data_IF_090812984703
#
_entry.id   IF_090812984703
#
_cell.length_a   1.000
_cell.length_b   1.000
_cell.length_c   1.000
_cell.angle_alpha   90.00
_cell.angle_beta   90.00
_cell.angle_gamma   90.00
#
_symmetry.space_group_name_H-M   'P 1'
#
loop_
_entity.id
_entity.type
_entity.pdbx_description
1 polymer ?
#
# COMPACT_ATOMS: atom_id res chain seq x y z
N UNK A 1 -45.14 -35.50 -46.53
CA UNK A 1 -44.87 -34.99 -45.21
C UNK A 1 -42.89 -35.27 -44.68
N UNK A 2 -42.56 -34.10 -45.28
CA UNK A 2 -40.73 -34.08 -45.25
C UNK A 2 -40.97 -33.14 -43.59
N UNK A 3 -40.10 -34.14 -42.54
CA UNK A 3 -39.81 -33.51 -41.51
C UNK A 3 -38.27 -33.30 -41.45
N UNK A 4 -38.44 -31.72 -41.29
CA UNK A 4 -37.38 -30.83 -40.76
C UNK A 4 -36.59 -31.01 -39.58
N UNK A 5 -35.92 -31.66 -39.44
CA UNK A 5 -34.74 -31.75 -38.00
C UNK A 5 -34.56 -30.57 -37.87
N UNK A 6 -34.21 -30.10 -37.01
CA UNK A 6 -33.68 -28.73 -36.26
C UNK A 6 -32.56 -29.36 -35.57
N UNK A 7 -31.35 -29.49 -35.98
CA UNK A 7 -30.63 -29.54 -34.71
C UNK A 7 -29.69 -28.14 -34.14
N UNK A 8 -30.31 -28.03 -33.03
CA UNK A 8 -29.62 -27.23 -32.33
C UNK A 8 -28.02 -27.78 -31.68
N UNK A 9 -27.55 -26.48 -32.27
CA UNK A 9 -26.24 -26.40 -32.08
C UNK A 9 -26.22 -25.70 -30.47
N UNK A 10 -25.98 -26.74 -29.61
CA UNK A 10 -25.31 -25.88 -28.23
C UNK A 10 -23.91 -25.07 -28.23
N UNK A 11 -23.48 -24.38 -28.59
CA UNK A 11 -22.71 -23.87 -28.17
C UNK A 11 -22.49 -23.02 -26.57
N UNK A 12 -21.71 -23.87 -26.26
CA UNK A 12 -21.06 -23.71 -24.65
C UNK A 12 -20.25 -22.68 -24.65
N UNK A 13 -20.91 -21.40 -24.34
CA UNK A 13 -20.30 -20.06 -23.52
C UNK A 13 -18.84 -20.47 -22.59
N UNK A 14 -18.26 -20.31 -23.36
CA UNK A 14 -16.30 -19.91 -22.64
C UNK A 14 -16.93 -19.64 -21.63
N UNK A 15 -17.21 -18.82 -20.27
CA UNK A 15 -17.00 -18.09 -19.37
C UNK A 15 -15.71 -17.93 -18.85
N UNK A 16 -14.91 -17.32 -20.12
CA UNK A 16 -13.89 -16.99 -19.69
C UNK A 16 -13.03 -16.60 -18.36
N UNK A 17 -12.51 -16.50 -17.27
CA UNK A 17 -12.83 -15.97 -15.91
C UNK A 17 -12.08 -14.98 -16.16
N UNK A 18 -12.80 -13.68 -15.23
CA UNK A 18 -12.12 -12.36 -15.66
C UNK A 18 -11.80 -12.21 -13.77
N UNK A 19 -10.23 -10.97 -14.22
CA UNK A 19 -10.03 -10.25 -12.86
C UNK A 19 -11.39 -9.65 -12.43
N UNK A 20 -11.91 -10.18 -11.10
CA UNK A 20 -12.79 -9.46 -10.28
C UNK A 20 -12.28 -8.60 -9.09
N UNK A 21 -12.90 -7.13 -9.29
CA UNK A 21 -12.55 -5.72 -8.20
C UNK A 21 -14.17 -6.04 -7.26
N UNK A 22 -13.92 -6.69 -5.79
CA UNK A 22 -15.00 -6.53 -4.28
C UNK A 22 -14.79 -4.75 -4.21
N UNK A 23 -15.94 -3.94 -3.57
CA UNK A 23 -15.58 -3.43 -2.66
C UNK A 23 -15.91 -4.27 -1.73
N UNK A 24 -15.67 -3.86 -0.52
CA UNK A 24 -16.25 -4.20 1.12
C UNK A 24 -16.30 -2.61 1.91
N UNK A 25 -17.60 -2.50 2.77
CA UNK A 25 -17.29 -1.99 3.55
C UNK A 25 -16.92 -2.76 5.10
N UNK A 26 -15.73 -2.16 5.43
CA UNK A 26 -14.75 -2.52 6.72
C UNK A 26 -15.56 -1.83 8.27
N UNK A 27 -16.00 -2.59 8.64
CA UNK A 27 -16.39 -1.72 10.44
C UNK A 27 -15.33 -1.64 10.98
N UNK A 28 -14.74 -0.50 11.11
CA UNK A 28 -14.07 -0.10 12.30
C UNK A 28 -14.36 -0.63 13.43
N UNK A 29 -14.39 -0.63 14.41
CA UNK A 29 -14.31 -1.13 15.88
C UNK A 29 -13.62 -0.54 16.77
N UNK A 30 -12.50 -0.10 16.32
CA UNK A 30 -11.22 1.18 17.40
C UNK A 30 -11.72 2.57 16.83
N UNK A 31 -12.23 2.65 15.88
CA UNK A 31 -12.97 4.36 15.41
C UNK A 31 -14.14 4.61 15.31
N UNK A 32 -15.22 3.32 15.40
CA UNK A 32 -16.72 3.11 15.63
C UNK A 32 -17.47 3.93 14.28
N UNK A 33 -16.20 3.40 12.97
CA UNK A 33 -16.89 3.89 11.45
C UNK A 33 -16.66 3.06 10.82
N UNK A 34 -17.30 3.03 9.28
CA UNK A 34 -17.13 1.98 8.30
C UNK A 34 -16.47 2.71 7.55
N UNK A 35 -15.48 1.99 6.74
CA UNK A 35 -14.16 2.27 5.66
C UNK A 35 -14.48 1.38 4.56
N UNK A 36 -13.99 2.09 3.39
CA UNK A 36 -13.96 1.12 2.47
C UNK A 36 -12.76 0.31 1.85
N UNK A 37 -12.70 -0.94 1.50
CA UNK A 37 -11.37 -1.01 1.03
C UNK A 37 -12.08 -2.17 -0.81
N UNK A 38 -11.31 -1.92 -1.61
CA UNK A 38 -11.28 -2.67 -3.15
C UNK A 38 -10.15 -4.03 -2.47
N UNK A 39 -10.87 -4.97 -3.24
CA UNK A 39 -10.43 -6.37 -3.30
C UNK A 39 -10.20 -6.98 -5.06
N UNK A 40 -8.69 -6.97 -5.31
CA UNK A 40 -8.73 -7.23 -6.81
C UNK A 40 -7.84 -8.75 -6.23
N UNK A 41 -8.89 -9.63 -7.44
CA UNK A 41 -8.88 -11.20 -7.38
C UNK A 41 -8.48 -11.27 -8.90
N UNK A 42 -7.35 -12.49 -8.76
CA UNK A 42 -6.82 -12.79 -10.13
C UNK A 42 -7.96 -13.77 -10.70
N UNK A 43 -7.63 -13.73 -12.34
CA UNK A 43 -8.97 -14.88 -12.97
C UNK A 43 -8.94 -16.23 -12.77
N UNK A 44 -7.50 -16.56 -11.83
CA UNK A 44 -7.51 -18.05 -11.36
C UNK A 44 -8.37 -17.91 -10.44
N UNK A 45 -8.67 -16.99 -9.37
CA UNK A 45 -9.19 -17.04 -8.33
C UNK A 45 -10.69 -17.68 -8.00
N UNK A 46 -11.36 -17.70 -9.59
CA UNK A 46 -12.56 -18.02 -9.69
C UNK A 46 -12.50 -19.56 -10.38
N UNK A 47 -11.53 -20.08 -10.80
CA UNK A 47 -11.45 -21.26 -11.51
C UNK A 47 -11.42 -22.12 -10.45
N UNK A 48 -9.95 -21.55 -9.41
CA UNK A 48 -8.95 -22.79 -9.00
C UNK A 48 -9.71 -22.23 -7.12
N UNK A 49 -9.22 -23.45 -6.32
CA UNK A 49 -9.44 -23.64 -4.71
C UNK A 49 -8.27 -22.95 -4.16
N UNK A 50 -7.42 -22.66 -5.00
CA UNK A 50 -5.74 -22.29 -4.02
C UNK A 50 -5.52 -20.98 -3.26
N UNK A 51 -5.08 -20.59 -2.33
CA UNK A 51 -4.76 -19.62 -1.32
C UNK A 51 -3.77 -18.73 -2.23
N UNK A 52 -3.75 -17.43 -2.57
CA UNK A 52 -3.16 -16.41 -2.75
C UNK A 52 -2.82 -15.57 -1.87
N UNK A 53 -1.24 -15.01 -2.44
CA UNK A 53 0.09 -13.99 -1.47
C UNK A 53 -1.31 -12.88 -1.79
N UNK A 54 -0.97 -11.66 -0.65
CA UNK A 54 -1.68 -10.46 -0.82
C UNK A 54 -0.54 -9.39 -1.08
N UNK A 55 -0.88 -8.65 -1.70
CA UNK A 55 -0.28 -6.99 -1.53
C UNK A 55 -1.08 -6.14 -1.39
N UNK A 56 -1.04 -5.60 0.07
CA UNK A 56 -1.40 -4.26 0.40
C UNK A 56 -0.75 -3.01 -0.61
N UNK A 57 -1.88 -2.15 -1.08
CA UNK A 57 -1.70 -0.91 -1.97
C UNK A 57 -2.18 0.17 -1.47
N UNK A 58 -1.64 1.30 -0.92
CA UNK A 58 -1.83 2.08 -0.19
C UNK A 58 -1.87 3.26 -0.99
N UNK A 59 -3.39 4.40 -0.62
CA UNK A 59 -3.17 5.48 -1.17
C UNK A 59 -2.52 6.31 -0.49
N UNK A 60 -2.59 8.03 -1.11
CA UNK A 60 -1.71 9.02 -0.81
C UNK A 60 -3.06 9.48 -0.04
N UNK A 61 -2.18 11.08 0.64
CA UNK A 61 -2.96 11.88 1.74
C UNK A 61 -4.06 12.63 1.56
N UNK A 62 -4.51 12.49 0.51
CA UNK A 62 -6.22 13.08 -0.03
C UNK A 62 -7.08 11.89 -0.97
N UNK A 63 -6.37 10.50 -1.00
CA UNK A 63 -7.16 9.76 -1.59
C UNK A 63 -7.97 9.13 -0.90
N UNK A 64 -8.35 7.77 -1.69
CA UNK A 64 -9.38 6.55 -1.15
C UNK A 64 -9.16 5.30 -1.53
N UNK A 65 -9.84 4.29 -1.68
CA UNK A 65 -9.66 2.83 -1.76
C UNK A 65 -10.01 2.80 -3.41
N UNK A 66 -10.33 3.76 -4.16
CA UNK A 66 -10.74 3.56 -5.49
C UNK A 66 -9.46 4.61 -6.19
N UNK A 67 -8.42 5.15 -5.59
CA UNK A 67 -7.72 5.95 -6.51
C UNK A 67 -6.78 5.50 -7.34
N UNK A 68 -6.19 3.89 -6.95
CA UNK A 68 -5.86 3.00 -7.71
C UNK A 68 -6.19 2.26 -8.95
N UNK A 69 -7.59 2.56 -9.00
CA UNK A 69 -7.99 1.86 -10.02
C UNK A 69 -8.79 3.36 -10.68
N UNK A 70 -9.25 4.27 -10.32
CA UNK A 70 -9.26 5.37 -11.01
C UNK A 70 -8.57 6.58 -11.39
N UNK A 71 -7.28 6.76 -10.69
CA UNK A 71 -6.57 8.04 -11.39
C UNK A 71 -5.30 7.61 -11.94
N UNK A 72 -5.11 6.02 -12.06
CA UNK A 72 -4.14 6.10 -12.50
C UNK A 72 -4.13 6.37 -14.50
N UNK A 73 -2.84 6.30 -15.14
CA UNK A 73 -2.78 7.04 -16.42
C UNK A 73 -2.89 5.68 -17.60
N UNK A 74 -3.25 4.81 -16.72
CA UNK A 74 -2.81 2.99 -17.59
C UNK A 74 -3.92 2.97 -16.47
N UNK A 75 -5.35 2.75 -17.37
CA UNK A 75 -6.73 2.03 -16.35
C UNK A 75 -6.42 0.70 -17.06
N UNK A 76 -6.54 0.23 -15.64
CA UNK A 76 -6.75 -1.66 -15.77
C UNK A 76 -5.17 -1.86 -15.02
N UNK A 77 -4.43 -0.94 -14.52
CA UNK A 77 -3.05 -1.52 -14.32
C UNK A 77 -3.01 -2.43 -13.27
N UNK A 78 -3.80 -1.83 -12.21
CA UNK A 78 -4.34 -3.03 -11.08
C UNK A 78 -4.86 -4.51 -11.29
N UNK A 79 -5.45 -4.33 -12.58
CA UNK A 79 -6.11 -5.73 -12.54
C UNK A 79 -5.05 -6.66 -13.29
N UNK A 80 -4.67 -5.85 -14.26
CA UNK A 80 -3.11 -6.64 -15.11
C UNK A 80 -1.80 -7.30 -13.54
N UNK A 81 -1.37 -6.07 -13.16
CA UNK A 81 -0.89 -6.86 -11.62
C UNK A 81 -1.52 -8.05 -11.00
N UNK A 82 -2.31 -8.09 -11.10
CA UNK A 82 -2.94 -8.87 -9.91
C UNK A 82 -3.05 -10.39 -10.81
N UNK A 83 -3.21 -10.18 -12.12
CA UNK A 83 -3.31 -11.76 -13.09
C UNK A 83 -1.58 -11.69 -13.60
N UNK A 84 -1.25 -10.96 -13.89
CA UNK A 84 0.37 -10.99 -14.14
C UNK A 84 1.00 -11.94 -13.19
N UNK A 85 1.16 -11.27 -11.53
CA UNK A 85 1.80 -12.01 -10.25
C UNK A 85 1.11 -12.89 -9.43
N UNK A 86 -0.25 -13.28 -10.19
CA UNK A 86 -0.82 -13.93 -9.37
C UNK A 86 -1.51 -14.13 -7.48
N UNK A 87 -1.87 -12.63 -7.66
CA UNK A 87 -2.11 -12.30 -6.18
C UNK A 87 -3.22 -11.44 -6.04
N UNK A 88 -3.67 -11.56 -4.91
CA UNK A 88 -4.89 -10.46 -4.25
C UNK A 88 -4.35 -8.94 -3.74
N UNK A 89 -4.81 -8.49 -4.78
CA UNK A 89 -4.29 -6.63 -4.11
C UNK A 89 -5.38 -6.22 -3.39
N UNK A 90 -5.13 -5.68 -2.02
CA UNK A 90 -6.04 -5.06 -1.26
C UNK A 90 -5.94 -2.98 -1.07
N UNK A 91 -6.74 -2.70 -1.99
CA UNK A 91 -6.76 -0.98 -1.54
C UNK A 91 -7.91 -0.82 -0.59
N UNK A 92 -7.15 -0.48 0.64
CA UNK A 92 -7.20 0.32 1.85
C UNK A 92 -7.67 1.64 1.50
N UNK A 93 -8.98 2.24 1.69
CA UNK A 93 -9.50 3.73 2.22
C UNK A 93 -9.01 3.87 3.64
N UNK A 94 -8.34 4.98 4.34
CA UNK A 94 -8.36 5.84 4.86
C UNK A 94 -8.44 6.86 5.32
N UNK A 95 -8.30 7.63 6.11
CA UNK A 95 -8.89 9.15 6.55
C UNK A 95 -7.69 10.52 6.00
N UNK A 96 -8.18 10.81 5.45
CA UNK A 96 -7.16 12.24 4.27
C UNK A 96 -6.14 12.50 5.37
N UNK A 97 -4.94 12.38 4.95
CA UNK A 97 -3.17 12.98 5.96
C UNK A 97 -3.05 12.36 7.27
N UNK A 98 -3.62 10.82 8.01
CA UNK A 98 -3.85 10.01 8.40
C UNK A 98 -2.42 9.11 8.93
N UNK A 99 -1.25 9.50 7.80
CA UNK A 99 -0.32 8.77 7.83
C UNK A 99 -0.16 7.20 7.93
N UNK A 100 -1.68 6.82 7.97
CA UNK A 100 -1.52 5.21 8.53
C UNK A 100 -1.19 4.95 9.78
N UNK A 101 -0.97 5.95 10.76
CA UNK A 101 -0.50 5.68 12.13
C UNK A 101 -2.16 5.44 13.51
N UNK A 102 -2.00 5.39 14.62
CA UNK A 102 -2.96 5.80 15.57
C UNK A 102 -2.58 6.96 16.46
N UNK A 103 -3.26 8.17 16.10
CA UNK A 103 -3.42 9.21 17.22
C UNK A 103 -2.66 9.09 18.43
N UNK A 104 -2.40 9.74 19.45
CA UNK A 104 -2.19 9.11 20.72
C UNK A 104 -3.10 10.35 21.27
N UNK A 105 -4.08 10.81 20.71
CA UNK A 105 -4.99 12.07 21.10
C UNK A 105 -6.20 11.74 20.66
N UNK A 106 -6.54 11.55 19.58
CA UNK A 106 -7.69 10.96 18.24
C UNK A 106 -7.84 9.87 18.63
N UNK A 107 -9.13 8.80 19.30
CA UNK A 107 -9.77 7.58 19.03
C UNK A 107 -10.15 7.66 17.93
N UNK A 108 -10.40 8.50 16.86
CA UNK A 108 -11.20 8.54 15.95
C UNK A 108 -10.06 8.58 14.94
N UNK A 109 -8.71 8.45 15.03
CA UNK A 109 -7.88 8.12 13.88
C UNK A 109 -6.75 6.93 14.78
N UNK A 110 -7.08 5.51 14.20
CA UNK A 110 -6.33 4.55 14.90
C UNK A 110 -6.43 3.34 13.67
N UNK A 111 -5.24 4.14 12.80
CA UNK A 111 -5.70 3.77 11.41
C UNK A 111 -4.23 2.33 11.28
N UNK A 112 -3.72 2.75 12.28
CA UNK A 112 -2.96 1.40 12.37
C UNK A 112 -3.15 0.30 12.79
N UNK A 113 -4.22 0.53 14.14
CA UNK A 113 -4.80 -0.81 14.50
C UNK A 113 -5.92 -0.97 13.74
N UNK A 114 -6.56 -0.25 12.60
CA UNK A 114 -7.53 -0.96 11.44
C UNK A 114 -6.85 -1.52 10.64
N UNK A 115 -5.91 -1.23 10.06
CA UNK A 115 -5.04 -2.04 9.36
C UNK A 115 -4.57 -3.33 9.64
N UNK A 116 -3.88 -3.44 10.94
CA UNK A 116 -2.92 -4.74 11.60
C UNK A 116 -4.24 -5.14 12.06
N UNK A 117 -5.16 -5.06 13.09
CA UNK A 117 -6.01 -5.63 13.81
C UNK A 117 -7.41 -6.15 13.04
N UNK A 118 -8.21 -5.14 12.05
CA UNK A 118 -9.40 -5.47 11.92
C UNK A 118 -9.06 -6.00 10.63
N UNK A 119 -8.40 -5.13 9.45
CA UNK A 119 -9.00 -5.45 8.04
C UNK A 119 -7.94 -6.24 7.42
N UNK A 120 -6.82 -6.51 8.10
CA UNK A 120 -5.62 -8.06 7.22
C UNK A 120 -6.55 -9.36 7.84
N UNK A 121 -7.03 -9.12 9.12
CA UNK A 121 -7.49 -10.65 9.56
C UNK A 121 -9.26 -10.57 9.31
N UNK A 122 -9.79 -9.74 8.43
CA UNK A 122 -10.82 -9.76 8.08
C UNK A 122 -10.63 -10.29 6.84
N UNK A 123 -9.81 -9.55 6.08
CA UNK A 123 -9.34 -10.39 4.39
C UNK A 123 -8.84 -11.23 4.19
N UNK A 124 -7.84 -12.20 5.57
CA UNK A 124 -7.62 -13.40 5.26
C UNK A 124 -8.71 -14.39 5.66
N UNK A 125 -9.74 -13.93 6.57
CA UNK A 125 -10.99 -14.83 6.55
C UNK A 125 -12.09 -14.71 6.08
N UNK A 126 -11.94 -13.85 4.45
CA UNK A 126 -13.21 -13.55 3.56
C UNK A 126 -12.06 -14.07 2.18
N UNK A 127 -11.78 -14.06 1.86
CA UNK A 127 -10.62 -14.32 0.90
C UNK A 127 -9.76 -15.07 1.08
N UNK A 128 -9.49 -16.53 -0.13
CA UNK A 128 -8.84 -17.48 -0.01
C UNK A 128 -6.87 -16.87 -0.03
N UNK A 129 -6.31 -15.91 1.19
CA UNK A 129 -5.08 -15.99 1.01
C UNK A 129 -4.37 -16.68 1.56
N UNK A 130 -3.11 -16.37 1.79
CA UNK A 130 -1.82 -17.20 2.17
C UNK A 130 -1.75 -16.36 3.59
N UNK A 131 -2.12 -16.77 4.68
CA UNK A 131 -2.35 -15.66 6.03
C UNK A 131 -0.90 -16.09 6.34
N UNK A 132 0.22 -15.36 6.14
CA UNK A 132 1.60 -15.53 6.71
C UNK A 132 2.15 -14.27 5.90
N UNK A 133 3.59 -14.01 6.60
CA UNK A 133 4.28 -13.04 6.56
C UNK A 133 5.04 -13.44 5.10
N UNK A 134 5.27 -14.71 4.82
CA UNK A 134 6.20 -15.02 3.52
C UNK A 134 5.16 -15.08 2.26
N UNK A 135 4.27 -14.52 2.47
CA UNK A 135 2.96 -14.54 1.46
C UNK A 135 2.04 -13.29 1.69
N UNK A 136 2.79 -12.12 2.44
CA UNK A 136 2.42 -10.50 2.25
C UNK A 136 3.15 -9.61 2.31
N UNK A 137 2.75 -8.91 1.35
CA UNK A 137 3.46 -7.41 1.24
C UNK A 137 2.59 -6.32 1.23
N UNK A 138 3.75 -5.58 1.13
CA UNK A 138 2.96 -3.65 1.52
C UNK A 138 3.31 -2.53 0.36
N UNK A 139 2.62 -2.37 -0.31
CA UNK A 139 3.17 -0.33 -1.12
C UNK A 139 2.25 0.34 -0.93
N UNK A 140 3.00 1.78 -1.60
CA UNK A 140 2.05 2.51 -1.85
C UNK A 140 2.80 3.88 -2.00
N UNK A 141 1.54 5.03 -2.26
CA UNK A 141 2.16 6.18 -3.14
C UNK A 141 2.28 7.99 -1.64
N UNK A 142 2.98 8.50 -1.47
CA UNK A 142 2.97 9.36 -0.92
C UNK A 142 2.96 9.11 0.15
N UNK A 143 1.97 9.62 1.46
CA UNK A 143 1.31 8.84 2.58
C UNK A 143 1.34 7.32 2.96
N UNK A 144 0.67 7.02 1.02
CA UNK A 144 0.79 5.28 1.53
C UNK A 144 2.35 4.44 1.29
N UNK A 145 3.23 5.32 1.11
CA UNK A 145 4.59 5.16 1.01
C UNK A 145 5.02 5.08 2.35
N UNK A 146 4.54 6.20 3.15
CA UNK A 146 5.69 6.03 4.76
C UNK A 146 4.26 4.55 5.12
N UNK A 147 3.04 4.95 5.52
CA UNK A 147 2.99 3.70 6.15
C UNK A 147 2.87 2.69 5.58
N UNK A 148 2.94 2.18 4.48
CA UNK A 148 3.92 1.05 4.00
C UNK A 148 5.39 0.71 5.13
N UNK A 149 6.30 1.48 5.13
CA UNK A 149 7.17 1.47 5.54
C UNK A 149 7.39 1.31 7.17
N UNK A 150 6.22 2.31 7.81
CA UNK A 150 6.10 2.31 8.68
C UNK A 150 5.38 0.93 9.47
N UNK A 151 4.31 0.57 8.83
CA UNK A 151 3.56 -0.43 9.84
C UNK A 151 4.42 -1.85 9.33
N UNK A 152 5.38 -1.45 8.35
CA UNK A 152 6.17 -3.39 7.88
C UNK A 152 7.36 -3.08 9.05
N UNK A 153 7.64 -2.09 9.43
CA UNK A 153 8.76 -1.84 10.29
C UNK A 153 8.47 -1.86 11.98
N UNK A 154 7.37 -1.74 12.17
CA UNK A 154 6.46 -2.01 13.54
C UNK A 154 6.13 -3.57 13.68
N UNK A 155 5.28 -3.79 12.44
CA UNK A 155 5.01 -4.92 12.69
C UNK A 155 5.25 -6.08 11.61
N UNK A 156 6.84 -6.16 11.52
CA UNK A 156 8.23 -7.18 10.98
C UNK A 156 7.07 -8.69 10.76
N UNK A 157 6.70 -8.97 11.61
CA UNK A 157 5.88 -10.35 11.87
C UNK A 157 4.44 -10.62 10.35
N UNK A 158 4.11 -9.87 9.66
CA UNK A 158 3.36 -9.51 9.20
C UNK A 158 3.62 -9.28 7.97
N UNK A 159 4.70 -8.87 6.71
CA UNK A 159 5.09 -8.56 5.50
C UNK A 159 6.52 -9.10 5.77
N UNK A 160 7.03 -9.72 4.02
CA UNK A 160 8.08 -10.15 3.57
C UNK A 160 8.82 -9.08 2.91
N UNK A 161 7.85 -8.13 2.35
CA UNK A 161 8.20 -7.12 1.66
C UNK A 161 7.77 -5.60 1.79
N UNK A 162 8.45 -4.52 1.91
CA UNK A 162 7.64 -3.31 1.98
C UNK A 162 8.03 -2.09 0.61
N UNK A 163 7.52 -1.56 0.16
CA UNK A 163 7.95 -1.01 -0.88
C UNK A 163 7.48 1.17 -1.02
N UNK A 164 7.69 1.55 -0.88
CA UNK A 164 7.21 3.30 -1.27
C UNK A 164 7.23 3.88 -2.36
N UNK A 165 6.65 4.48 -3.13
CA UNK A 165 6.70 5.37 -4.30
C UNK A 165 6.64 6.63 -3.56
N UNK A 166 7.71 7.99 -3.93
CA UNK A 166 7.40 9.42 -3.87
C UNK A 166 6.80 9.25 -2.14
N UNK A 167 7.53 8.56 -0.90
CA UNK A 167 6.74 8.31 0.39
C UNK A 167 7.27 9.65 0.76
N UNK A 168 6.50 9.67 2.35
CA UNK A 168 6.91 11.11 3.45
C UNK A 168 7.73 10.03 4.47
N UNK A 169 8.94 9.83 4.09
CA UNK A 169 10.02 9.16 4.49
C UNK A 169 10.31 9.78 6.15
N UNK A 170 10.17 11.20 6.24
CA UNK A 170 10.02 12.41 6.91
C UNK A 170 8.96 13.14 7.05
N UNK A 171 8.55 12.88 8.02
CA UNK A 171 7.52 14.25 8.32
C UNK A 171 7.27 15.85 8.96
N UNK A 172 8.67 16.00 8.68
CA UNK A 172 9.06 17.15 9.13
C UNK A 172 9.14 17.56 7.65
N UNK A 173 8.18 18.58 7.34
CA UNK A 173 7.46 19.25 6.61
C UNK A 173 8.56 20.66 6.44
N UNK A 174 9.73 20.85 7.02
CA UNK A 174 10.33 22.13 6.64
C UNK A 174 11.74 21.15 5.52
N UNK A 175 11.73 19.98 5.50
CA UNK A 175 12.73 19.27 4.64
C UNK A 175 11.62 19.00 3.27
N UNK A 176 10.65 19.59 3.29
CA UNK A 176 9.70 19.09 2.10
C UNK A 176 9.53 20.49 0.80
N UNK A 177 10.24 20.16 -0.33
CA UNK A 177 9.84 21.44 -1.24
C UNK A 177 8.66 22.01 -1.58
N UNK A 178 8.07 22.70 -0.79
CA UNK A 178 6.81 23.32 -1.27
C UNK A 178 6.23 24.35 -0.45
N UNK A 179 5.38 25.49 -1.01
CA UNK A 179 5.17 26.63 -0.61
C UNK A 179 4.35 26.36 1.15
N UNK A 180 4.92 27.25 1.47
CA UNK A 180 4.66 27.76 3.10
C UNK A 180 2.88 27.46 3.59
N UNK A 181 1.94 28.13 2.44
CA UNK A 181 0.56 27.68 2.93
C UNK A 181 0.41 26.42 3.25
N UNK A 182 0.93 25.41 2.59
CA UNK A 182 0.59 23.79 2.10
C UNK A 182 1.76 23.36 3.49
N UNK A 183 2.78 23.59 3.84
CA UNK A 183 3.94 23.40 4.94
C UNK A 183 2.81 23.43 6.22
N UNK A 184 2.46 24.74 6.28
CA UNK A 184 1.58 24.99 7.35
C UNK A 184 0.37 24.55 7.78
N UNK A 185 -0.81 23.87 6.64
CA UNK A 185 -1.50 23.31 6.50
C UNK A 185 -1.27 21.77 7.18
N UNK A 186 0.18 21.15 6.62
CA UNK A 186 0.02 20.21 7.31
C UNK A 186 0.59 19.85 8.44
N UNK A 187 1.67 21.08 8.99
CA UNK A 187 1.89 21.04 10.50
C UNK A 187 0.70 21.36 11.75
N UNK A 188 -0.35 21.41 10.65
CA UNK A 188 -1.66 21.40 11.62
C UNK A 188 -2.35 20.88 11.88
N UNK A 189 -2.37 19.84 10.80
CA UNK A 189 -3.02 18.85 10.96
C UNK A 189 -2.07 17.75 11.81
N UNK A 190 -0.42 17.50 11.86
CA UNK A 190 0.50 16.90 12.61
C UNK A 190 0.27 17.29 13.94
N UNK A 191 0.16 19.11 14.25
CA UNK A 191 -0.22 19.35 15.64
C UNK A 191 -1.85 18.66 16.08
N UNK A 192 -2.63 18.68 15.46
CA UNK A 192 -4.48 18.28 16.06
C UNK A 192 -4.02 16.72 16.42
N UNK A 193 -3.29 15.90 15.63
CA UNK A 193 -3.15 14.52 15.60
C UNK A 193 -2.25 13.77 16.89
N UNK A 194 -1.14 14.85 16.65
CA UNK A 194 -0.10 14.31 17.71
C UNK A 194 0.39 15.06 18.92
N UNK A 195 -0.65 16.46 18.85
CA UNK A 195 -0.49 17.62 20.03
C UNK A 195 0.77 18.29 20.45
N UNK A 196 1.56 17.85 19.49
CA UNK A 196 3.31 18.79 19.61
C UNK A 196 4.24 18.64 18.46
N UNK A 197 5.10 19.72 17.79
CA UNK A 197 5.81 19.53 16.88
C UNK A 197 6.69 19.79 17.27
N UNK A 198 7.54 19.15 17.22
CA UNK A 198 8.92 18.35 17.83
C UNK A 198 9.95 17.89 16.81
N UNK A 199 9.65 17.63 15.12
CA UNK A 199 10.51 16.72 14.87
C UNK A 199 12.05 16.10 15.22
N UNK A 200 12.46 16.44 15.91
CA UNK A 200 13.75 16.29 16.78
C UNK A 200 13.71 15.21 17.97
N UNK A 201 12.83 15.46 18.50
CA UNK A 201 12.38 14.83 19.98
C UNK A 201 12.29 13.26 19.47
N UNK A 202 12.70 12.34 20.36
CA UNK A 202 12.32 10.87 20.16
C UNK A 202 10.69 10.26 20.40
N UNK A 203 10.35 10.77 20.65
CA UNK A 203 8.92 11.03 20.59
C UNK A 203 7.90 10.62 19.54
N UNK A 204 8.53 11.42 18.14
CA UNK A 204 7.81 11.36 17.03
C UNK A 204 8.78 10.09 16.46
N UNK A 205 9.91 9.63 16.31
CA UNK A 205 10.30 8.39 15.79
C UNK A 205 9.18 7.14 15.18
N UNK A 206 8.24 7.20 16.21
CA UNK A 206 7.39 6.24 15.91
C UNK A 206 6.44 6.63 15.02
N UNK A 207 6.60 7.66 14.73
CA UNK A 207 5.67 8.41 13.74
C UNK A 207 6.28 8.58 12.11
N UNK A 208 7.75 8.33 12.31
CA UNK A 208 8.10 8.76 10.82
C UNK A 208 8.98 7.27 10.61
N UNK A 209 8.89 7.32 9.09
CA UNK A 209 9.81 5.88 8.36
C UNK A 209 11.51 6.13 8.98
N UNK A 210 11.88 7.31 8.61
CA UNK A 210 13.11 7.17 9.26
C UNK A 210 13.49 7.20 10.90
N UNK A 211 12.77 7.86 11.62
CA UNK A 211 12.44 6.60 12.80
C UNK A 211 12.41 5.94 13.17
N UNK A 212 11.70 5.16 12.42
CA UNK A 212 11.36 3.80 12.53
C UNK A 212 12.59 2.74 12.11
N UNK A 213 13.97 3.22 11.01
CA UNK A 213 14.57 2.42 10.80
C UNK A 213 15.32 1.07 11.23
N UNK A 214 15.53 1.51 12.65
CA UNK A 214 16.27 0.15 13.52
C UNK A 214 15.59 -1.01 13.91
N UNK A 215 13.70 -0.02 13.33
CA UNK A 215 12.83 -1.81 13.38
C UNK A 215 13.23 -2.32 12.31
N UNK A 216 13.39 -2.14 11.20
CA UNK A 216 13.64 -3.05 9.94
C UNK A 216 14.84 -3.57 9.85
N UNK A 217 15.71 -3.70 10.71
CA UNK A 217 17.10 -4.00 10.66
C UNK A 217 16.73 -5.66 11.21
N UNK A 218 17.73 -6.63 10.56
CA UNK A 218 17.49 -7.86 10.93
C UNK A 218 16.01 -8.62 10.93
N UNK A 219 15.28 -7.56 10.82
CA UNK A 219 13.92 -8.06 10.74
C UNK A 219 13.31 -9.54 9.66
N UNK A 220 14.16 -9.85 8.49
CA UNK A 220 13.75 -10.39 6.97
C UNK A 220 12.62 -9.48 6.43
N UNK A 221 12.67 -8.16 6.57
CA UNK A 221 11.77 -7.42 5.72
C UNK A 221 12.89 -6.91 4.21
N UNK A 222 12.40 -7.11 2.92
CA UNK A 222 12.94 -6.20 1.88
C UNK A 222 12.09 -5.16 1.54
N UNK A 223 12.75 -4.45 1.37
CA UNK A 223 12.65 -2.94 1.17
C UNK A 223 12.87 -1.96 -0.01
N UNK A 224 12.04 -1.36 -0.83
CA UNK A 224 11.97 -0.77 -1.76
C UNK A 224 11.66 0.73 -1.56
N UNK A 225 12.33 1.35 -2.52
CA UNK A 225 11.88 2.84 -2.16
C UNK A 225 12.16 3.70 -3.60
N UNK A 226 10.89 4.15 -4.35
CA UNK A 226 11.22 4.92 -5.21
C UNK A 226 10.84 6.34 -5.64
N UNK A 227 11.69 7.24 -6.01
CA UNK A 227 11.03 8.21 -6.17
C UNK A 227 11.45 9.50 -7.32
N UNK A 228 10.71 10.51 -7.70
CA UNK A 228 11.52 11.19 -8.84
C UNK A 228 12.30 12.51 -8.41
N UNK A 229 12.84 12.64 -9.11
CA UNK A 229 14.23 13.41 -8.36
C UNK A 229 13.68 14.76 -8.64
N UNK A 230 12.23 15.41 -9.47
CA UNK A 230 11.48 16.19 -9.31
C UNK A 230 10.20 16.80 -8.43
N UNK A 231 10.01 15.13 -7.55
CA UNK A 231 9.39 15.40 -6.16
C UNK A 231 9.94 16.39 -5.48
N UNK A 232 8.34 17.02 -4.53
CA UNK A 232 8.75 17.85 -3.30
C UNK A 232 9.36 16.60 -2.32
N UNK A 233 9.08 15.53 -2.05
CA UNK A 233 9.72 14.54 -1.24
C UNK A 233 10.69 14.08 -1.69
N UNK A 234 11.57 14.60 -2.49
CA UNK A 234 12.93 13.88 -2.52
C UNK A 234 13.84 13.79 -2.24
N UNK A 235 14.13 14.83 -0.92
CA UNK A 235 15.27 14.84 0.08
C UNK A 235 14.91 14.13 1.21
N UNK A 236 13.52 13.77 1.56
CA UNK A 236 13.34 12.72 2.54
C UNK A 236 13.67 11.44 2.23
N UNK A 237 13.11 10.97 0.90
CA UNK A 237 13.69 9.72 0.53
C UNK A 237 15.30 9.79 -0.14
N UNK A 238 15.88 10.58 -0.27
CA UNK A 238 17.16 10.13 0.15
C UNK A 238 17.80 10.52 1.44
N UNK A 239 17.18 10.94 1.89
CA UNK A 239 18.30 10.90 3.83
C UNK A 239 17.19 9.59 4.46
N UNK A 240 16.41 9.01 4.03
CA UNK A 240 15.78 7.44 4.43
C UNK A 240 17.13 6.57 3.75
N UNK A 241 17.31 6.90 2.40
CA UNK A 241 17.96 6.01 1.55
C UNK A 241 19.96 5.93 1.99
N UNK A 242 19.91 7.36 2.43
CA UNK A 242 21.40 7.47 3.28
C UNK A 242 21.50 6.86 4.79
N UNK A 243 20.27 7.01 5.51
CA UNK A 243 20.27 6.06 6.80
C UNK A 243 20.32 4.83 6.89
N UNK A 244 19.73 3.92 5.84
CA UNK A 244 19.68 2.79 5.18
C UNK A 244 21.00 2.26 5.02
N UNK A 245 21.80 2.85 4.22
CA UNK A 245 23.48 2.55 3.91
C UNK A 245 24.45 2.52 5.30
N UNK A 246 24.36 3.94 6.00
CA UNK A 246 24.60 4.11 7.08
C UNK A 246 24.82 2.72 8.01
N UNK A 247 23.52 2.30 8.18
CA UNK A 247 22.65 0.88 9.31
C UNK A 247 23.33 -0.43 8.72
N UNK A 248 24.23 -0.02 7.28
CA UNK A 248 24.22 -1.59 6.60
C UNK A 248 21.99 -2.41 6.70
N UNK A 249 21.70 -1.38 6.33
CA UNK A 249 19.91 -2.25 5.99
C UNK A 249 20.10 -2.51 4.10
N UNK A 250 20.22 -3.82 4.02
CA UNK A 250 19.95 -3.90 2.22
C UNK A 250 18.43 -3.37 1.99
N UNK A 251 18.35 -3.05 0.95
CA UNK A 251 17.40 -1.96 0.23
C UNK A 251 17.20 -1.89 -1.47
N UNK A 252 16.44 -1.61 -2.10
CA UNK A 252 16.68 -0.76 -3.47
C UNK A 252 16.48 0.41 -3.40
N UNK A 253 16.93 0.97 -3.73
CA UNK A 253 17.08 2.89 -4.02
C UNK A 253 16.60 2.94 -5.85
N UNK A 254 15.55 3.49 -5.85
CA UNK A 254 15.84 3.99 -7.43
C UNK A 254 15.36 5.30 -7.66
N UNK A 255 15.82 6.14 -8.04
CA UNK A 255 15.48 7.67 -8.46
C UNK A 255 15.41 7.70 -9.82
N UNK A 256 14.26 8.46 -10.61
CA UNK A 256 13.92 8.35 -12.28
C UNK A 256 13.17 9.85 -12.40
N UNK A 257 13.83 10.24 -13.84
CA UNK A 257 12.68 12.01 -14.05
C UNK A 257 11.45 11.45 -13.71
N UNK A 258 10.94 12.66 -12.80
CA UNK A 258 9.64 12.63 -12.59
C UNK A 258 8.86 13.74 -10.87
N UNK A 259 8.01 13.41 -10.83
CA UNK A 259 7.43 14.80 -10.06
C UNK A 259 6.15 14.12 -9.43
N UNK A 260 5.51 14.31 -7.89
CA UNK A 260 4.43 14.00 -7.21
C UNK A 260 3.31 13.58 -8.09
N UNK A 261 3.38 12.79 -8.54
CA UNK A 261 1.97 12.94 -9.81
C UNK A 261 1.69 11.58 -10.54
N UNK A 262 0.51 11.43 -10.53
CA UNK A 262 -0.66 10.14 -11.31
C UNK A 262 0.57 8.96 -11.97
N UNK A 263 0.98 10.38 -12.87
CA UNK A 263 2.07 9.27 -14.26
C UNK A 263 3.28 8.70 -13.85
N UNK A 264 3.73 9.27 -12.54
CA UNK A 264 4.95 8.66 -12.19
C UNK A 264 4.54 7.51 -11.43
N UNK A 265 3.75 7.76 -10.55
CA UNK A 265 3.39 6.29 -9.55
C UNK A 265 2.40 4.93 -10.81
N UNK A 266 2.10 5.11 -11.70
CA UNK A 266 1.45 4.35 -13.00
C UNK A 266 3.06 3.54 -13.25
N UNK A 267 3.98 4.57 -13.36
CA UNK A 267 5.36 3.56 -14.31
C UNK A 267 5.81 3.27 -12.80
N UNK A 268 5.65 3.59 -11.92
CA UNK A 268 6.68 2.88 -10.34
C UNK A 268 6.16 1.99 -10.43
N UNK A 269 4.44 1.56 -10.00
CA UNK A 269 4.14 0.58 -9.61
C UNK A 269 3.94 -0.98 -9.96
N UNK A 270 4.26 -1.16 -11.36
CA UNK A 270 4.63 -2.43 -11.80
C UNK A 270 6.12 -2.57 -11.09
N UNK A 271 7.36 -1.52 -11.41
CA UNK A 271 8.80 -2.23 -10.62
C UNK A 271 8.35 -2.34 -9.07
N UNK A 272 8.06 -2.06 -8.57
CA UNK A 272 7.03 -2.42 -6.83
C UNK A 272 6.95 -3.74 -6.61
N UNK A 273 5.97 -3.67 -7.90
CA UNK A 273 5.10 -4.99 -7.78
C UNK A 273 6.37 -5.93 -8.36
N UNK A 274 6.97 -5.94 -9.55
CA UNK A 274 8.35 -6.91 -9.76
C UNK A 274 9.24 -7.49 -8.24
N UNK A 275 9.92 -6.10 -7.74
CA UNK A 275 10.24 -6.37 -6.77
C UNK A 275 9.68 -7.15 -5.54
N UNK A 276 8.75 -6.81 -5.03
CA UNK A 276 7.84 -7.62 -3.89
C UNK A 276 7.11 -9.01 -4.36
N UNK A 277 7.29 -9.24 -5.82
CA UNK A 277 6.86 -10.78 -5.88
C UNK A 277 8.19 -11.12 -5.36
N UNK A 278 9.41 -11.17 -5.92
CA UNK A 278 10.57 -11.68 -5.43
C UNK A 278 10.89 -12.80 -4.14
N UNK A 279 9.91 -11.84 -3.42
CA UNK A 279 10.09 -12.63 -2.04
C UNK A 279 8.95 -12.86 -1.61
N UNK A 280 7.67 -13.32 -1.99
CA UNK A 280 6.79 -13.41 -1.65
C UNK A 280 6.51 -15.06 -2.18
N UNK A 281 6.17 -16.12 -1.44
CA UNK A 281 5.94 -17.66 -1.55
C UNK A 281 4.56 -17.61 -1.69
N UNK A 282 4.48 -18.87 -2.24
CA UNK A 282 2.72 -19.31 -2.64
C UNK A 282 2.67 -20.18 -1.93
N UNK A 283 3.17 -21.20 -1.70
CA UNK A 283 3.15 -22.52 -1.02
C UNK A 283 3.02 -22.22 0.43
N UNK A 284 1.97 -23.17 1.41
CA UNK A 284 2.17 -22.79 2.71
C UNK A 284 3.45 -23.15 3.47
#
# INVERSE_FOLDING_TARGET
MKLLFIAFLFFPSLLFAQVKVDTLDVFSPSMQKTLKAAVTTPSTYQTSQDRYPVIYLLHGGSGSFSDWHQKVTQKGIVNQLAETYNVVIVTPGVGPASYYYDSPLLDSVRYETYMIQELIPLIDSQYRTLAQKESRAITGLSMGGHGAITLAAKHPELFVAAGSMSGVMNIDTDLWKVGEDFRNLRKKGQLEMLGAINYKAPQFNPYTAVGLVDQLKDQGVAVIIDCGVDDFLIETNRQMHGILLDKKIAHEYIERPGAHTWTYWTEAVPVQFSFLNKYLQRTP
#
